data_IF_205694794976
#
_entry.id   IF_205694794976
#
_cell.length_a   1.000
_cell.length_b   1.000
_cell.length_c   1.000
_cell.angle_alpha   90.00
_cell.angle_beta   90.00
_cell.angle_gamma   90.00
#
_symmetry.space_group_name_H-M   'P 1'
#
loop_
_entity.id
_entity.type
_entity.pdbx_description
1 polymer ?
#
# COMPACT_ATOMS: atom_id res chain seq x y z
N UNK A 1 24.06 -18.82 -14.44
CA UNK A 1 23.17 -19.72 -13.82
C UNK A 1 22.34 -18.50 -13.87
N UNK A 2 21.08 -18.94 -14.75
CA UNK A 2 19.69 -17.94 -15.04
C UNK A 2 19.24 -18.05 -13.84
N UNK A 3 18.70 -16.62 -13.11
CA UNK A 3 17.83 -17.15 -11.87
C UNK A 3 16.37 -16.90 -11.88
N UNK A 4 15.89 -18.28 -11.76
CA UNK A 4 14.38 -18.49 -11.94
C UNK A 4 14.07 -17.96 -11.39
N UNK A 5 13.50 -16.60 -10.90
CA UNK A 5 12.59 -15.77 -10.14
C UNK A 5 11.48 -16.68 -9.98
N UNK A 6 11.04 -17.53 -9.11
CA UNK A 6 10.09 -18.06 -8.04
C UNK A 6 8.67 -16.97 -7.84
N UNK A 7 7.55 -17.10 -8.52
CA UNK A 7 6.95 -16.17 -8.14
C UNK A 7 5.79 -16.50 -6.92
N UNK A 8 5.42 -15.58 -5.92
CA UNK A 8 4.95 -16.12 -4.54
C UNK A 8 3.29 -16.37 -4.93
N UNK A 9 2.78 -17.02 -4.67
CA UNK A 9 1.38 -17.56 -4.41
C UNK A 9 0.74 -17.57 -3.64
N UNK A 10 -0.48 -17.82 -4.26
CA UNK A 10 -1.54 -17.77 -2.91
C UNK A 10 -2.83 -19.28 -3.06
N UNK A 11 -2.74 -20.73 -2.38
CA UNK A 11 -3.44 -21.46 -2.81
C UNK A 11 -3.86 -21.86 -0.89
N UNK A 12 -5.04 -22.02 -1.04
CA UNK A 12 -6.17 -22.74 0.31
C UNK A 12 -5.46 -21.88 1.43
N UNK A 13 -5.18 -20.81 1.54
CA UNK A 13 -4.67 -19.62 2.37
C UNK A 13 -3.39 -20.17 2.60
N UNK A 14 -2.80 -20.66 1.88
CA UNK A 14 -1.12 -21.00 1.95
C UNK A 14 0.21 -19.96 1.07
N UNK A 15 0.68 -20.00 1.59
CA UNK A 15 1.86 -19.19 0.61
C UNK A 15 2.42 -20.10 0.13
N UNK A 16 2.96 -20.27 -1.30
CA UNK A 16 4.08 -21.24 -1.95
C UNK A 16 4.77 -20.27 -3.25
N UNK A 17 6.08 -21.02 -3.73
CA UNK A 17 6.63 -20.48 -4.28
C UNK A 17 6.27 -21.63 -5.43
N UNK A 18 6.52 -20.59 -6.08
CA UNK A 18 5.87 -21.62 -8.08
C UNK A 18 7.25 -21.44 -8.67
N UNK A 19 8.05 -22.05 -8.27
CA UNK A 19 9.49 -22.73 -9.19
C UNK A 19 8.74 -23.02 -10.19
N UNK A 20 9.63 -23.00 -11.93
CA UNK A 20 9.46 -24.13 -12.76
C UNK A 20 9.79 -25.58 -12.05
N UNK A 21 8.54 -26.62 -12.31
CA UNK A 21 8.93 -27.89 -12.04
C UNK A 21 8.89 -28.54 -10.22
N UNK A 22 8.86 -27.31 -9.28
CA UNK A 22 9.27 -27.57 -8.13
C UNK A 22 8.67 -26.65 -7.18
N UNK A 23 6.65 -26.81 -7.38
CA UNK A 23 6.34 -25.58 -6.19
C UNK A 23 6.57 -26.07 -5.05
N UNK A 24 7.01 -25.13 -4.09
CA UNK A 24 7.15 -25.27 -2.52
C UNK A 24 6.50 -24.62 -1.61
N UNK A 25 5.85 -25.47 -1.13
CA UNK A 25 5.27 -24.52 0.38
C UNK A 25 6.38 -23.51 0.97
N UNK A 26 5.66 -22.22 1.21
CA UNK A 26 6.46 -21.50 2.03
C UNK A 26 6.42 -21.88 3.41
N UNK A 27 7.87 -21.66 3.96
CA UNK A 27 7.93 -22.74 5.44
C UNK A 27 6.99 -20.99 6.22
N UNK A 28 5.96 -21.44 7.41
CA UNK A 28 5.61 -20.39 7.88
C UNK A 28 6.78 -19.68 8.99
N UNK A 29 6.59 -18.49 9.12
CA UNK A 29 7.58 -17.61 9.97
C UNK A 29 6.90 -17.51 11.19
N UNK A 30 7.66 -17.91 12.12
CA UNK A 30 7.41 -17.85 13.53
C UNK A 30 7.12 -16.09 13.93
N UNK A 31 8.11 -15.14 13.45
CA UNK A 31 8.00 -14.20 13.55
C UNK A 31 6.09 -13.17 13.13
N UNK A 32 5.83 -12.75 13.94
CA UNK A 32 4.92 -11.30 13.78
C UNK A 32 5.53 -10.51 12.76
N UNK A 33 4.86 -9.88 11.90
CA UNK A 33 5.33 -9.02 10.76
C UNK A 33 4.25 -8.22 10.19
N UNK A 34 4.81 -6.97 9.81
CA UNK A 34 3.72 -5.51 9.14
C UNK A 34 4.02 -6.25 7.47
N UNK A 35 3.15 -6.96 7.17
CA UNK A 35 3.26 -6.50 5.39
C UNK A 35 2.89 -5.52 4.45
N UNK A 36 3.65 -4.12 4.24
CA UNK A 36 3.31 -3.47 3.21
C UNK A 36 3.71 -3.97 1.68
N UNK A 37 2.58 -4.02 1.44
CA UNK A 37 2.57 -4.21 -0.01
C UNK A 37 2.14 -2.88 -0.98
N UNK A 38 2.91 -1.87 -1.22
CA UNK A 38 2.99 -0.86 -1.80
C UNK A 38 2.97 -1.56 -3.19
N UNK A 39 3.14 -1.07 -4.00
CA UNK A 39 3.62 -0.86 -5.84
C UNK A 39 2.94 -2.35 -6.10
N UNK A 40 2.08 -3.22 -5.59
CA UNK A 40 1.37 -4.99 -5.96
C UNK A 40 0.25 -4.50 -6.23
N UNK A 41 -0.62 -4.14 -7.17
CA UNK A 41 -1.55 -3.91 -7.20
C UNK A 41 -2.43 -5.24 -6.92
N UNK A 42 -3.66 -5.05 -6.30
CA UNK A 42 -4.95 -6.09 -6.04
C UNK A 42 -4.51 -6.94 -5.00
N UNK A 43 -2.96 -6.83 -4.52
CA UNK A 43 -3.12 -7.68 -3.62
C UNK A 43 -3.81 -7.41 -2.11
N UNK A 44 -4.30 -6.98 -2.03
CA UNK A 44 -5.15 -6.35 -0.84
C UNK A 44 -6.79 -6.68 -0.91
N UNK A 45 -6.57 -7.31 -2.36
CA UNK A 45 -7.66 -8.15 -2.61
C UNK A 45 -8.19 -9.20 -2.69
N UNK A 46 -9.53 -9.40 -1.65
CA UNK A 46 -9.74 -10.89 -1.03
C UNK A 46 -10.49 -11.75 -1.87
N UNK A 47 -11.72 -11.09 -2.24
CA UNK A 47 -12.35 -11.50 -3.88
C UNK A 47 -13.07 -12.72 -3.10
N UNK A 48 -13.60 -12.93 -1.39
CA UNK A 48 -14.07 -13.86 -1.38
C UNK A 48 -13.57 -15.38 -0.99
N UNK A 49 -12.36 -15.17 -1.60
CA UNK A 49 -11.77 -16.56 -1.63
C UNK A 49 -10.49 -17.14 -0.68
N UNK A 50 -10.16 -18.29 -0.66
CA UNK A 50 -8.87 -18.37 0.27
C UNK A 50 -7.06 -18.33 -0.57
N UNK A 51 -7.77 -18.39 -2.31
CA UNK A 51 -6.96 -18.00 -3.00
C UNK A 51 -6.40 -16.66 -3.05
N UNK A 52 -6.70 -15.72 -1.90
CA UNK A 52 -6.19 -14.33 -2.14
C UNK A 52 -4.74 -14.39 -1.58
N UNK A 53 -3.99 -13.23 -1.77
CA UNK A 53 -2.59 -13.11 -1.42
C UNK A 53 -2.48 -12.60 -0.23
N UNK A 54 -3.41 -11.86 0.25
CA UNK A 54 -3.82 -10.89 1.38
C UNK A 54 -3.90 -12.22 2.63
N UNK A 55 -4.92 -13.18 2.54
CA UNK A 55 -5.31 -14.21 3.35
C UNK A 55 -4.16 -14.96 3.58
N UNK A 56 -3.45 -15.74 2.62
CA UNK A 56 -2.15 -16.33 2.38
C UNK A 56 -1.38 -15.53 3.60
N UNK A 57 -0.73 -14.50 3.04
CA UNK A 57 0.11 -13.77 4.13
C UNK A 57 0.06 -13.39 5.77
N UNK A 58 -1.89 -13.19 5.91
CA UNK A 58 -2.16 -13.51 7.27
C UNK A 58 -2.20 -14.92 8.21
N UNK A 59 -3.00 -15.55 7.14
CA UNK A 59 -2.44 -16.96 7.51
C UNK A 59 -1.18 -17.63 7.65
N UNK A 60 -0.63 -18.17 6.73
CA UNK A 60 0.96 -19.10 6.61
C UNK A 60 1.87 -17.98 6.56
N UNK A 61 2.16 -16.64 6.17
CA UNK A 61 2.96 -15.83 6.33
C UNK A 61 3.37 -15.47 7.73
N UNK A 62 2.40 -15.51 8.45
CA UNK A 62 2.40 -14.67 10.09
C UNK A 62 2.02 -13.18 10.00
N UNK A 63 1.98 -12.54 8.54
CA UNK A 63 1.59 -11.11 9.11
C UNK A 63 0.17 -10.46 10.03
N UNK A 64 1.07 -10.20 11.06
CA UNK A 64 -0.11 -9.85 11.85
C UNK A 64 -0.91 -8.38 11.39
N UNK A 65 -0.34 -7.74 10.51
CA UNK A 65 -0.63 -6.28 9.80
C UNK A 65 -0.24 -6.50 8.56
N UNK A 66 -0.95 -6.49 7.14
CA UNK A 66 -0.79 -6.48 5.94
C UNK A 66 -1.33 -5.54 5.41
N UNK A 67 -1.16 -4.33 4.44
CA UNK A 67 -1.60 -3.15 3.82
C UNK A 67 -1.04 -3.37 2.46
N UNK A 68 -2.53 -2.99 1.59
CA UNK A 68 -2.45 -3.73 0.06
C UNK A 68 -3.33 -3.10 -0.76
N UNK A 69 -3.62 -2.50 -1.87
CA UNK A 69 -4.44 -2.54 -2.88
C UNK A 69 -5.58 -3.38 -3.06
N UNK A 70 -6.66 -2.76 -3.30
CA UNK A 70 -8.17 -4.05 -3.61
C UNK A 70 -8.47 -3.49 -5.00
N UNK A 71 -7.94 -2.47 -5.61
CA UNK A 71 -8.03 -2.35 -6.98
C UNK A 71 -6.84 -1.91 -7.81
N UNK A 72 -7.03 -2.14 -9.05
CA UNK A 72 -5.30 -1.36 -9.41
C UNK A 72 -5.36 -0.34 -9.15
N UNK A 73 -4.08 0.17 -8.49
CA UNK A 73 -3.22 1.72 -7.85
C UNK A 73 -2.85 2.36 -9.05
N UNK A 74 -3.13 3.62 -9.25
CA UNK A 74 -2.72 4.78 -9.93
C UNK A 74 -1.56 5.79 -9.64
N UNK A 75 -1.29 6.44 -8.27
CA UNK A 75 -0.56 7.00 -8.10
C UNK A 75 0.46 6.22 -6.83
N UNK A 76 -0.34 5.59 -6.01
CA UNK A 76 0.39 4.64 -4.70
C UNK A 76 0.55 5.88 -3.63
N UNK A 77 -0.86 6.92 -3.73
CA UNK A 77 -0.17 8.33 -2.96
C UNK A 77 -0.73 7.76 -1.17
N UNK A 78 -2.16 6.82 -1.41
CA UNK A 78 -2.52 6.31 0.03
C UNK A 78 -1.29 5.53 0.55
N UNK A 79 -0.99 4.61 0.10
CA UNK A 79 0.24 3.83 0.65
C UNK A 79 1.58 4.47 0.86
N UNK A 80 1.94 4.87 0.03
CA UNK A 80 3.50 5.53 -0.26
C UNK A 80 3.17 6.25 1.31
N UNK A 81 2.08 7.70 1.28
CA UNK A 81 1.95 8.57 1.99
C UNK A 81 1.93 8.18 3.54
N UNK A 82 1.43 6.82 3.78
CA UNK A 82 1.55 6.41 5.30
C UNK A 82 2.78 5.83 5.18
N UNK A 83 3.44 5.13 4.74
CA UNK A 83 4.90 4.47 4.86
C UNK A 83 5.63 5.67 5.12
N UNK A 84 5.60 6.89 4.57
CA UNK A 84 6.35 8.49 4.81
C UNK A 84 5.91 8.62 5.99
N UNK A 85 5.07 8.73 6.66
CA UNK A 85 4.30 8.80 8.01
C UNK A 85 5.50 8.30 9.02
N UNK A 86 5.25 6.67 8.82
CA UNK A 86 5.26 6.22 9.87
C UNK A 86 7.14 6.02 9.63
N UNK A 87 7.94 6.12 8.37
CA UNK A 87 9.42 6.02 8.80
C UNK A 87 9.82 7.40 9.34
N UNK A 88 9.13 8.55 8.48
CA UNK A 88 9.90 9.70 9.33
C UNK A 88 9.79 10.29 10.34
N UNK A 89 9.06 9.62 10.99
CA UNK A 89 8.55 9.93 12.60
C UNK A 89 8.58 8.42 13.22
N UNK A 90 9.78 7.73 13.79
CA UNK A 90 9.71 6.83 14.25
C UNK A 90 9.27 6.95 15.86
N UNK A 91 8.74 5.87 16.42
CA UNK A 91 8.33 5.98 17.89
C UNK A 91 6.74 7.24 17.69
N UNK A 92 6.80 7.96 17.05
CA UNK A 92 5.43 9.21 17.27
C UNK A 92 4.32 8.61 16.42
N UNK A 93 4.30 7.63 15.22
CA UNK A 93 3.36 7.09 14.89
C UNK A 93 2.96 5.76 14.97
N UNK A 94 1.86 4.60 15.44
CA UNK A 94 1.88 3.34 15.17
C UNK A 94 1.24 3.36 13.61
N UNK A 95 1.53 1.99 13.44
CA UNK A 95 1.39 2.18 11.96
C UNK A 95 -0.04 2.21 11.25
N UNK A 96 -1.09 2.06 11.97
CA UNK A 96 -2.55 2.56 12.15
C UNK A 96 -2.47 3.65 11.63
N UNK A 97 -1.85 4.65 13.06
CA UNK A 97 -2.05 6.13 13.06
C UNK A 97 -1.21 6.53 11.75
N UNK A 98 -0.35 5.66 11.18
CA UNK A 98 0.03 6.37 9.92
C UNK A 98 -0.31 6.63 8.58
N UNK A 99 -1.24 5.74 8.49
CA UNK A 99 -2.10 4.93 7.53
C UNK A 99 -3.02 6.71 7.58
N UNK A 100 -3.86 6.47 8.81
CA UNK A 100 -5.01 7.32 9.59
C UNK A 100 -4.53 9.08 8.74
N UNK A 101 -3.26 8.96 9.07
CA UNK A 101 -2.63 10.53 8.92
C UNK A 101 -2.87 10.58 7.20
N UNK A 102 -2.33 10.08 6.87
CA UNK A 102 -2.06 9.73 5.17
C UNK A 102 -3.60 9.98 4.66
N UNK A 103 -4.76 8.98 5.36
CA UNK A 103 -5.99 9.48 4.37
C UNK A 103 -6.09 10.49 5.28
N UNK A 104 -6.53 11.37 6.07
CA UNK A 104 -6.83 12.72 6.08
C UNK A 104 -5.86 13.96 5.49
N UNK A 105 -4.73 13.75 5.39
CA UNK A 105 -4.05 14.58 4.47
C UNK A 105 -4.20 14.62 2.91
N UNK A 106 -4.76 13.34 2.34
CA UNK A 106 -4.73 13.01 1.30
C UNK A 106 -6.65 13.71 0.98
N UNK A 107 -7.66 13.38 2.10
CA UNK A 107 -8.69 14.16 1.99
C UNK A 107 -9.00 15.55 2.37
N UNK A 108 -7.88 16.01 2.95
CA UNK A 108 -7.55 17.54 3.00
C UNK A 108 -7.15 18.20 1.93
N UNK A 109 -6.59 17.49 0.86
CA UNK A 109 -5.98 17.64 -0.71
C UNK A 109 -6.82 17.96 -1.27
N UNK A 110 -7.98 17.02 -1.08
CA UNK A 110 -9.11 16.67 -2.48
C UNK A 110 -10.03 18.10 -1.13
N UNK A 111 -10.23 18.16 -0.73
CA UNK A 111 -10.92 19.82 -0.36
C UNK A 111 -10.48 21.04 -0.51
N UNK A 112 -9.58 20.89 -0.39
CA UNK A 112 -8.78 21.81 -0.96
C UNK A 112 -9.05 22.51 -2.60
N UNK A 113 -8.47 21.57 -3.57
CA UNK A 113 -8.87 21.40 -5.02
C UNK A 113 -10.57 21.92 -4.90
N UNK A 114 -11.29 20.75 -4.64
CA UNK A 114 -12.88 20.89 -4.30
C UNK A 114 -13.41 20.28 -3.45
N UNK A 115 -14.11 20.66 -2.82
CA UNK A 115 -14.71 19.61 -1.43
C UNK A 115 -15.94 18.56 -2.21
N UNK A 116 -16.15 18.90 -3.58
CA UNK A 116 -17.11 17.68 -4.17
C UNK A 116 -16.23 16.54 -4.56
N UNK A 117 -14.82 16.48 -4.69
CA UNK A 117 -13.81 16.04 -4.78
C UNK A 117 -13.76 14.66 -3.96
N UNK A 118 -14.12 15.27 -2.54
CA UNK A 118 -14.27 14.36 -1.11
C UNK A 118 -15.28 13.25 -1.23
N UNK A 119 -16.35 13.00 -1.51
CA UNK A 119 -17.05 12.63 -1.53
C UNK A 119 -17.91 11.99 -3.07
N UNK A 120 -17.39 12.63 -4.09
CA UNK A 120 -17.43 12.17 -5.30
C UNK A 120 -17.38 10.27 -5.98
N UNK A 121 -18.63 9.72 -6.23
CA UNK A 121 -18.55 8.43 -6.47
C UNK A 121 -17.68 8.11 -7.40
N UNK A 122 -16.88 7.24 -7.03
CA UNK A 122 -15.39 7.18 -8.38
C UNK A 122 -15.83 5.68 -8.54
N UNK A 123 -15.85 5.32 -10.38
CA UNK A 123 -15.50 4.05 -10.75
C UNK A 123 -14.56 2.96 -10.61
N UNK A 124 -14.61 1.64 -10.27
CA UNK A 124 -13.40 1.52 -9.97
C UNK A 124 -12.93 -0.07 -10.47
N UNK A 125 -14.00 -0.04 -12.10
CA UNK A 125 -13.86 -1.30 -12.63
C UNK A 125 -13.08 -1.05 -13.73
N UNK A 126 -12.24 -1.67 -14.64
CA UNK A 126 -11.48 -0.89 -15.28
C UNK A 126 -12.00 -0.27 -16.88
N UNK A 127 -13.56 -0.78 -17.09
CA UNK A 127 -14.08 -0.21 -18.41
C UNK A 127 -14.35 0.89 -17.64
N UNK A 128 -15.17 1.87 -16.70
CA UNK A 128 -15.12 2.94 -15.87
C UNK A 128 -14.30 3.65 -15.57
N UNK A 129 -12.72 3.20 -15.66
CA UNK A 129 -11.79 4.07 -15.05
C UNK A 129 -11.17 4.76 -16.38
N UNK A 130 -11.60 4.73 -17.52
CA UNK A 130 -11.41 4.81 -18.65
C UNK A 130 -12.63 6.35 -18.64
N UNK A 131 -13.58 6.72 -18.31
CA UNK A 131 -14.40 7.66 -18.02
C UNK A 131 -14.31 8.58 -16.70
N UNK A 132 -13.58 7.99 -15.90
CA UNK A 132 -13.14 8.70 -14.35
C UNK A 132 -12.56 10.70 -14.97
N UNK A 133 -11.81 10.64 -15.71
CA UNK A 133 -11.39 12.33 -15.97
C UNK A 133 -12.18 13.06 -16.15
N UNK A 134 -13.74 12.42 -17.36
CA UNK A 134 -14.63 13.01 -17.54
C UNK A 134 -15.65 13.26 -16.40
N UNK A 135 -15.93 12.55 -15.40
CA UNK A 135 -16.65 12.25 -14.27
C UNK A 135 -16.04 13.77 -13.38
N UNK A 136 -14.61 13.56 -12.90
CA UNK A 136 -14.41 14.32 -12.26
C UNK A 136 -14.42 16.27 -12.91
N UNK A 137 -14.33 15.89 -14.36
CA UNK A 137 -14.67 17.34 -15.21
C UNK A 137 -16.07 17.84 -14.85
N UNK A 138 -17.16 17.33 -15.14
CA UNK A 138 -18.20 17.01 -14.95
C UNK A 138 -19.04 17.77 -13.35
N UNK A 139 -18.21 17.24 -12.36
CA UNK A 139 -18.27 17.43 -11.05
C UNK A 139 -17.89 18.58 -10.90
N UNK A 140 -16.36 18.95 -11.05
CA UNK A 140 -15.67 20.14 -10.63
C UNK A 140 -15.48 21.05 -11.79
N UNK A 141 -16.13 21.33 -13.40
CA UNK A 141 -16.44 21.98 -14.26
C UNK A 141 -15.40 22.36 -14.94
N UNK A 142 -13.73 22.22 -14.80
CA UNK A 142 -13.03 22.59 -14.91
C UNK A 142 -12.10 20.85 -15.76
N UNK A 143 -11.05 20.64 -16.71
CA UNK A 143 -10.24 19.78 -16.84
C UNK A 143 -9.47 19.66 -15.90
N UNK A 144 -9.56 17.92 -15.19
CA UNK A 144 -8.80 17.60 -14.29
C UNK A 144 -7.08 17.51 -14.55
N UNK A 145 -6.72 17.94 -13.50
CA UNK A 145 -4.89 17.69 -13.27
C UNK A 145 -4.74 16.32 -13.39
N UNK A 146 -3.63 15.53 -13.77
CA UNK A 146 -3.48 13.95 -13.30
C UNK A 146 -3.19 13.59 -12.08
N UNK A 147 -2.59 14.72 -11.12
CA UNK A 147 -2.96 14.54 -9.86
C UNK A 147 -4.05 14.31 -8.98
N UNK A 148 -5.53 15.37 -9.16
CA UNK A 148 -6.83 14.84 -9.08
C UNK A 148 -6.88 13.66 -9.48
N UNK A 149 -6.85 13.56 -10.72
CA UNK A 149 -7.52 11.86 -11.30
C UNK A 149 -7.28 11.13 -10.32
N UNK A 150 -5.77 11.17 -9.87
CA UNK A 150 -4.87 10.12 -9.00
C UNK A 150 -4.85 9.73 -7.31
N UNK A 151 -5.58 11.27 -7.19
CA UNK A 151 -5.96 11.04 -5.31
C UNK A 151 -7.56 11.15 -5.56
N UNK A 152 -8.24 11.43 -6.27
CA UNK A 152 -9.29 10.44 -6.06
C UNK A 152 -9.66 9.22 -6.44
N UNK A 153 -9.26 8.44 -7.13
CA UNK A 153 -8.67 7.18 -7.74
C UNK A 153 -8.37 6.31 -6.09
N UNK A 154 -6.94 7.03 -5.48
CA UNK A 154 -6.28 6.58 -4.07
C UNK A 154 -6.84 6.60 -2.81
N UNK A 155 -8.67 7.36 -2.95
CA UNK A 155 -8.64 7.66 -1.96
C UNK A 155 -9.57 6.66 -1.06
N UNK A 156 -10.05 5.47 -2.14
CA UNK A 156 -10.67 4.24 -1.34
C UNK A 156 -10.29 3.16 -1.71
N UNK A 157 -9.36 2.97 -2.04
CA UNK A 157 -8.32 1.69 -2.20
C UNK A 157 -7.86 1.14 -1.59
N UNK A 158 -7.06 1.56 -0.79
CA UNK A 158 -6.26 0.90 0.18
C UNK A 158 -7.02 0.01 1.41
N UNK A 159 -6.72 -1.26 1.45
CA UNK A 159 -6.91 -2.15 2.82
C UNK A 159 -5.93 -1.90 3.63
N UNK A 160 -6.39 -1.90 4.74
CA UNK A 160 -5.60 -2.08 5.97
C UNK A 160 -5.96 -3.24 6.84
N UNK A 161 -5.50 -4.38 6.59
CA UNK A 161 -5.77 -5.86 7.53
C UNK A 161 -4.88 -6.05 8.75
N UNK A 162 -5.72 -6.54 9.82
CA UNK A 162 -4.78 -6.74 11.13
C UNK A 162 -6.15 -5.98 12.43
N UNK A 163 -5.24 -6.12 13.46
CA UNK A 163 -5.56 -5.15 14.97
C UNK A 163 -5.09 -3.76 14.72
N UNK A 164 -5.91 -2.64 14.72
CA UNK A 164 -5.30 -1.44 14.84
C UNK A 164 -5.36 -1.22 16.17
N UNK A 165 -5.14 -1.97 16.95
CA UNK A 165 -5.01 -1.54 18.23
C UNK A 165 -3.85 -2.14 19.00
N UNK A 166 -3.33 -3.17 17.53
CA UNK A 166 -1.62 -3.65 17.96
C UNK A 166 -0.72 -2.25 17.51
N UNK A 167 -0.34 -2.07 18.91
CA UNK A 167 0.77 -0.64 18.77
C UNK A 167 1.48 -1.02 17.96
N UNK A 168 1.95 -1.23 16.49
CA UNK A 168 3.41 -1.04 15.97
C UNK A 168 3.91 0.09 15.37
N UNK A 169 5.24 0.70 16.04
CA UNK A 169 5.80 1.39 16.35
C UNK A 169 7.23 1.30 16.04
N UNK A 170 8.21 1.88 15.08
CA UNK A 170 9.18 1.95 14.80
C UNK A 170 10.12 2.51 15.92
N UNK A 171 11.27 1.72 16.49
CA UNK A 171 11.55 2.32 17.51
C UNK A 171 12.62 3.57 16.97
N UNK A 172 12.86 4.10 17.96
CA UNK A 172 14.20 5.58 18.14
C UNK A 172 15.83 4.16 18.20
N UNK A 173 15.98 4.53 17.09
CA UNK A 173 17.61 4.07 16.93
C UNK A 173 17.94 5.08 17.80
N UNK A 174 18.72 4.41 18.99
CA UNK A 174 19.55 5.65 19.80
C UNK A 174 20.93 5.92 18.66
N UNK A 175 21.47 7.54 18.96
CA UNK A 175 22.75 7.46 17.99
C UNK A 175 23.71 6.71 17.93
N UNK A 176 24.07 5.67 18.82
CA UNK A 176 25.10 4.94 18.51
C UNK A 176 25.30 3.85 17.31
N UNK A 177 25.41 4.45 15.86
CA UNK A 177 25.30 4.04 14.67
C UNK A 177 27.10 3.72 14.96
N UNK A 178 27.84 2.75 14.78
CA UNK A 178 29.25 2.22 14.80
C UNK A 178 29.49 2.72 13.18
N UNK A 179 28.66 3.23 12.30
CA UNK A 179 29.30 3.81 11.08
C UNK A 179 29.05 4.90 10.63
N UNK A 180 29.75 6.05 10.06
CA UNK A 180 29.44 7.61 9.50
C UNK A 180 29.15 7.21 8.24
N UNK A 181 28.38 7.70 7.90
CA UNK A 181 27.83 7.74 6.56
C UNK A 181 28.31 9.38 5.79
N UNK A 182 29.72 8.87 4.89
CA UNK A 182 29.92 10.07 4.37
C UNK A 182 29.26 10.02 3.08
N UNK A 183 28.46 11.20 3.24
CA UNK A 183 27.26 11.77 1.92
C UNK A 183 28.18 12.73 1.36
N UNK A 184 29.11 12.40 1.10
CA UNK A 184 30.21 13.86 -0.24
C UNK A 184 29.84 13.07 -1.50
N UNK A 185 28.71 13.52 -1.88
CA UNK A 185 28.66 12.80 -3.41
C UNK A 185 29.18 13.89 -4.43
N UNK A 186 29.52 13.91 -4.82
CA UNK A 186 30.47 15.12 -5.61
C UNK A 186 29.33 15.41 -6.63
N UNK A 187 28.87 16.28 -6.68
CA UNK A 187 27.64 17.00 -7.51
C UNK A 187 28.88 17.24 -8.72
N UNK A 188 28.97 16.61 -9.37
CA UNK A 188 29.27 17.37 -11.20
C UNK A 188 28.04 17.88 -11.58
N UNK A 189 28.49 19.37 -12.07
CA UNK A 189 27.16 19.98 -12.82
C UNK A 189 27.95 19.76 -14.47
#
# INVERSE_FOLDING_TARGET
MPFSLGNIKAKDGQLYMDFPNDPQNMKESGKRKVYFAVGNCLIGNVNNTKESMAIAWMNSGNAATMIGYVVTTWHGRNAWGGLKYWLTNPGRYSLAEAIYMNQQDLMYQLNEWDPKLVTLAYPYTEEEFQEAPRLIQETIGVEPTHDQIGFVHDRDVLAYYGDPKWNVRLQEIAEENDYTVNTSVPVSY
#
